data_IF_394624058128
#
_entry.id   IF_394624058128
#
_cell.length_a   1.000
_cell.length_b   1.000
_cell.length_c   1.000
_cell.angle_alpha   90.00
_cell.angle_beta   90.00
_cell.angle_gamma   90.00
#
_symmetry.space_group_name_H-M   'P 1'
#
loop_
_entity.id
_entity.type
_entity.pdbx_description
1 polymer ?
#
# COMPACT_ATOMS: atom_id res chain seq x y z
N UNK A 1 16.39 -23.66 -0.50
CA UNK A 1 15.02 -22.61 -0.06
C UNK A 1 15.33 -21.68 0.96
N UNK A 2 15.51 -20.41 0.79
CA UNK A 2 15.68 -19.77 2.04
C UNK A 2 14.16 -19.45 2.61
N UNK A 3 14.24 -18.48 3.81
CA UNK A 3 13.48 -17.96 4.42
C UNK A 3 12.81 -16.93 3.94
N UNK A 4 13.46 -16.19 2.92
CA UNK A 4 12.94 -14.94 2.44
C UNK A 4 12.19 -15.58 0.98
N UNK A 5 12.11 -17.11 0.82
CA UNK A 5 11.73 -17.23 -0.20
C UNK A 5 9.91 -17.76 0.15
N UNK A 6 9.93 -17.52 1.17
CA UNK A 6 8.28 -17.91 1.84
C UNK A 6 7.41 -16.39 2.11
N UNK A 7 6.32 -16.25 1.91
CA UNK A 7 5.35 -15.20 2.46
C UNK A 7 5.11 -15.26 4.00
N UNK A 8 5.33 -14.41 4.39
CA UNK A 8 4.82 -14.52 5.84
C UNK A 8 3.01 -14.70 6.58
N UNK A 9 2.47 -15.24 6.78
CA UNK A 9 1.13 -14.91 6.96
C UNK A 9 0.81 -14.11 8.59
N UNK A 10 0.41 -13.06 8.44
CA UNK A 10 0.51 -12.40 9.69
C UNK A 10 -0.95 -12.20 10.52
N UNK A 11 -1.40 -13.05 11.55
CA UNK A 11 -2.33 -12.94 12.53
C UNK A 11 -2.35 -11.45 13.27
N UNK A 12 -3.21 -10.66 12.59
CA UNK A 12 -3.63 -9.13 13.63
C UNK A 12 -4.27 -9.55 14.93
N UNK A 13 -4.39 -8.93 15.68
CA UNK A 13 -5.07 -8.70 16.84
C UNK A 13 -6.40 -8.28 16.57
N UNK A 14 -7.86 -8.91 17.28
CA UNK A 14 -9.14 -8.04 17.15
C UNK A 14 -9.14 -6.89 17.45
N UNK A 15 -8.54 -5.80 17.96
CA UNK A 15 -8.48 -4.84 18.38
C UNK A 15 -8.13 -3.78 17.31
N UNK A 16 -6.85 -3.77 16.90
CA UNK A 16 -6.15 -3.60 15.80
C UNK A 16 -6.58 -3.50 14.76
N UNK A 17 -7.48 -4.98 14.29
CA UNK A 17 -8.24 -4.42 12.78
C UNK A 17 -9.82 -4.07 13.18
N UNK A 18 -10.39 -3.60 14.29
CA UNK A 18 -11.36 -2.74 14.27
C UNK A 18 -10.41 -1.31 13.78
N UNK A 19 -9.41 -1.04 14.83
CA UNK A 19 -8.97 0.59 14.33
C UNK A 19 -8.52 0.80 13.21
N UNK A 20 -8.05 -0.63 12.12
CA UNK A 20 -7.40 -0.44 10.72
C UNK A 20 -9.00 -0.22 10.48
N UNK A 21 -9.67 -0.72 10.36
CA UNK A 21 -11.04 -0.95 9.98
C UNK A 21 -12.05 0.56 9.61
N UNK A 22 -11.42 1.12 10.93
CA UNK A 22 -12.25 2.63 10.66
C UNK A 22 -11.63 3.48 10.06
N UNK A 23 -10.33 3.65 10.11
CA UNK A 23 -9.41 4.34 9.23
C UNK A 23 -9.19 4.70 8.02
N UNK A 24 -9.47 3.18 7.75
CA UNK A 24 -9.68 2.56 5.99
C UNK A 24 -10.83 3.09 5.59
N UNK A 25 -12.09 2.76 6.33
CA UNK A 25 -13.58 3.56 6.27
C UNK A 25 -13.65 5.07 6.01
N UNK A 26 -12.80 5.66 6.78
CA UNK A 26 -12.60 7.20 6.95
C UNK A 26 -11.61 7.42 5.88
N UNK A 27 -10.37 7.31 5.59
CA UNK A 27 -9.78 7.39 4.46
C UNK A 27 -10.15 7.36 2.78
N UNK A 28 -11.23 6.16 3.12
CA UNK A 28 -11.92 5.76 1.48
C UNK A 28 -12.75 6.88 1.02
N UNK A 29 -13.29 8.08 2.19
CA UNK A 29 -14.18 8.74 1.99
C UNK A 29 -13.53 10.21 0.98
N UNK A 30 -12.20 10.08 1.41
CA UNK A 30 -11.29 11.35 0.69
C UNK A 30 -10.70 10.90 -0.69
N UNK A 31 -10.12 9.11 -0.50
CA UNK A 31 -9.57 8.86 -1.68
C UNK A 31 -9.62 9.23 -2.70
N UNK A 32 -10.47 9.55 -3.27
CA UNK A 32 -10.91 9.57 -5.17
C UNK A 32 -10.33 10.97 -5.25
N UNK A 33 -10.01 12.32 -4.29
CA UNK A 33 -9.72 13.40 -4.51
C UNK A 33 -8.28 13.29 -4.32
N UNK A 34 -7.61 12.52 -3.83
CA UNK A 34 -6.27 12.64 -3.50
C UNK A 34 -5.69 11.34 -4.35
N UNK A 35 -6.44 10.84 -5.14
CA UNK A 35 -5.47 9.65 -6.22
C UNK A 35 -5.93 10.02 -7.55
N UNK A 36 -4.50 10.21 -8.66
CA UNK A 36 -5.02 10.84 -9.74
C UNK A 36 -5.78 10.16 -10.36
N UNK A 37 -6.46 10.20 -11.58
CA UNK A 37 -7.62 9.68 -12.14
C UNK A 37 -6.40 8.02 -13.06
N UNK A 38 -5.32 8.51 -13.05
CA UNK A 38 -4.81 7.30 -14.33
C UNK A 38 -4.57 5.93 -12.69
N UNK A 39 -4.38 6.42 -11.94
CA UNK A 39 -4.30 5.05 -10.37
C UNK A 39 -5.38 4.41 -10.72
N UNK A 40 -5.43 2.91 -10.63
CA UNK A 40 -6.92 2.39 -10.79
C UNK A 40 -6.39 0.80 -9.92
N UNK A 41 -5.50 0.99 -9.40
CA UNK A 41 -4.93 -0.43 -8.15
C UNK A 41 -6.14 0.12 -7.01
N UNK A 42 -6.22 -0.91 -6.19
CA UNK A 42 -7.06 -0.67 -4.91
C UNK A 42 -7.47 0.19 -4.86
N UNK A 43 -8.17 1.24 -5.54
CA UNK A 43 -9.17 2.33 -5.87
C UNK A 43 -10.44 1.83 -5.75
N UNK A 44 -10.93 1.93 -4.88
CA UNK A 44 -13.08 1.63 -5.03
C UNK A 44 -13.56 2.11 -6.03
N UNK A 45 -14.27 1.42 -6.71
CA UNK A 45 -15.19 1.06 -8.22
C UNK A 45 -14.14 1.58 -9.52
N UNK A 46 -12.89 1.69 -9.56
CA UNK A 46 -11.80 1.62 -10.35
C UNK A 46 -11.33 0.18 -10.79
N UNK A 47 -11.36 -0.30 -12.11
CA UNK A 47 -10.40 -2.05 -12.33
C UNK A 47 -9.31 -1.54 -13.24
N UNK A 48 -8.87 -3.11 -12.29
CA UNK A 48 -7.29 -2.96 -13.02
C UNK A 48 -7.46 -3.38 -14.93
N UNK A 49 -8.73 -3.45 -14.93
CA UNK A 49 -8.53 -4.07 -16.64
C UNK A 49 -8.61 -2.49 -17.41
N UNK A 50 -8.91 -1.56 -16.57
CA UNK A 50 -9.49 -0.30 -17.61
C UNK A 50 -7.64 0.42 -17.57
N UNK A 51 -6.59 -0.05 -16.72
CA UNK A 51 -5.16 0.69 -17.10
C UNK A 51 -4.54 -0.27 -18.28
N UNK A 52 -5.23 -1.87 -18.11
CA UNK A 52 -5.03 -3.04 -19.35
C UNK A 52 -5.23 -2.42 -20.91
N UNK A 53 -6.85 -1.76 -21.00
CA UNK A 53 -7.59 -1.20 -22.11
C UNK A 53 -6.52 -0.20 -22.74
N UNK A 54 -6.36 0.83 -21.71
CA UNK A 54 -5.57 2.12 -22.35
C UNK A 54 -4.43 1.61 -22.47
N UNK A 55 -3.45 0.84 -22.01
CA UNK A 55 -2.32 0.47 -22.59
C UNK A 55 -2.13 -0.29 -23.88
N UNK A 56 -3.18 -1.14 -24.20
CA UNK A 56 -3.92 -1.82 -25.29
C UNK A 56 -4.06 -0.58 -26.19
N UNK A 57 -4.61 0.33 -26.13
CA UNK A 57 -5.25 1.48 -27.13
C UNK A 57 -3.55 1.89 -27.46
N UNK A 58 -2.71 2.30 -26.49
CA UNK A 58 -1.66 3.41 -26.61
C UNK A 58 -1.06 2.36 -28.03
N UNK A 59 -0.43 1.10 -27.79
CA UNK A 59 0.19 0.22 -28.50
C UNK A 59 -0.82 0.33 -29.71
N UNK A 60 -1.93 -0.17 -29.79
CA UNK A 60 -2.53 -0.93 -31.44
C UNK A 60 -2.30 1.07 -32.30
N UNK A 61 -2.50 2.11 -31.53
CA UNK A 61 -2.33 3.62 -31.82
C UNK A 61 -1.09 3.59 -32.60
N UNK A 62 0.54 3.38 -32.00
CA UNK A 62 1.80 3.17 -32.10
C UNK A 62 1.59 2.52 -33.50
N UNK A 63 1.37 1.16 -33.20
CA UNK A 63 1.40 0.27 -34.56
C UNK A 63 0.73 0.53 -35.59
N UNK A 64 -0.42 1.66 -35.64
CA UNK A 64 -1.30 1.76 -36.86
C UNK A 64 -0.30 3.15 -37.35
N UNK A 65 0.08 4.29 -36.32
CA UNK A 65 1.03 5.04 -37.26
C UNK A 65 2.17 5.25 -37.20
N UNK A 66 2.89 3.91 -37.26
CA UNK A 66 4.22 3.32 -37.15
C UNK A 66 5.46 3.97 -37.13
N UNK A 67 4.58 5.06 -35.84
CA UNK A 67 5.91 5.79 -34.65
C UNK A 67 6.44 4.71 -34.09
N UNK A 68 7.74 4.35 -34.18
CA UNK A 68 8.11 3.45 -32.37
C UNK A 68 8.28 4.31 -31.14
N UNK A 69 8.38 3.35 -30.48
CA UNK A 69 7.62 3.69 -29.09
C UNK A 69 8.26 2.46 -27.76
N UNK A 70 8.26 3.27 -26.82
CA UNK A 70 8.49 1.58 -25.61
C UNK A 70 7.57 1.80 -24.64
N UNK A 71 7.37 0.49 -24.29
CA UNK A 71 6.37 0.56 -23.23
C UNK A 71 7.02 0.18 -21.92
N UNK A 72 6.89 0.43 -20.85
CA UNK A 72 7.84 -0.02 -19.69
C UNK A 72 6.80 0.19 -18.42
N UNK A 73 6.36 -1.58 -18.14
CA UNK A 73 5.68 -1.67 -16.99
C UNK A 73 6.59 -1.61 -15.98
N UNK A 74 6.80 -0.76 -14.53
CA UNK A 74 7.35 -0.62 -13.53
C UNK A 74 6.32 -0.94 -12.49
N UNK A 75 7.07 -1.81 -11.48
CA UNK A 75 6.26 -2.76 -10.19
C UNK A 75 7.26 -2.77 -9.46
N UNK A 76 6.38 -2.70 -7.76
CA UNK A 76 7.38 -2.48 -6.65
C UNK A 76 7.07 -3.59 -5.83
N UNK A 77 8.64 -4.30 -5.47
CA UNK A 77 8.07 -5.51 -5.09
C UNK A 77 8.32 -5.46 -3.25
N UNK A 78 7.54 -5.88 -3.03
CA UNK A 78 7.11 -5.43 -1.14
C UNK A 78 6.78 -3.86 -0.96
N UNK A 79 6.30 -3.44 -1.89
CA UNK A 79 5.88 -1.94 -1.99
C UNK A 79 5.32 -1.42 -0.20
N UNK A 80 4.70 -2.04 0.59
CA UNK A 80 3.85 -2.02 2.03
C UNK A 80 5.03 -2.40 3.06
N UNK A 81 6.15 -2.81 2.50
CA UNK A 81 7.12 -3.47 3.62
C UNK A 81 8.08 -2.24 3.42
N UNK A 82 8.77 -1.72 2.34
CA UNK A 82 9.29 -0.21 2.14
C UNK A 82 8.71 1.29 2.18
N UNK A 83 7.78 1.35 2.75
CA UNK A 83 7.16 2.69 3.16
C UNK A 83 7.69 2.94 4.21
N UNK A 84 8.54 4.35 4.24
CA UNK A 84 8.71 5.29 5.25
C UNK A 84 7.75 5.41 5.64
N UNK A 85 8.40 5.29 7.07
CA UNK A 85 6.91 6.37 7.60
C UNK A 85 6.63 7.86 8.31
N UNK A 86 8.11 8.57 7.75
CA UNK A 86 8.38 9.86 7.60
C UNK A 86 7.62 10.54 6.01
N UNK A 87 7.53 9.19 5.27
CA UNK A 87 7.76 10.21 4.06
C UNK A 87 6.01 9.90 3.93
N UNK A 88 5.47 8.85 4.84
CA UNK A 88 4.08 8.61 5.00
C UNK A 88 3.37 9.81 5.49
N UNK A 89 4.29 10.38 6.75
CA UNK A 89 3.50 11.53 7.34
C UNK A 89 3.57 12.75 6.81
N UNK A 90 4.80 13.20 5.85
CA UNK A 90 4.93 14.13 5.09
C UNK A 90 3.65 14.08 4.38
N UNK A 91 3.49 13.35 3.02
CA UNK A 91 2.31 12.76 2.18
C UNK A 91 1.32 13.29 2.37
N UNK A 92 0.56 12.92 4.13
CA UNK A 92 -0.34 12.69 4.27
C UNK A 92 -0.69 14.39 5.10
N UNK A 93 0.06 14.81 5.25
CA UNK A 93 0.72 16.59 5.29
C UNK A 93 -0.26 17.36 4.18
N UNK A 94 0.98 17.31 2.97
CA UNK A 94 0.51 17.52 2.03
C UNK A 94 -0.21 17.53 1.54
N UNK A 95 -1.56 16.59 1.51
CA UNK A 95 -2.90 15.60 1.01
C UNK A 95 -3.92 16.91 2.23
N UNK A 96 -3.13 17.24 3.12
CA UNK A 96 -4.10 18.62 4.11
C UNK A 96 -4.74 17.57 5.21
N UNK A 97 -4.23 16.61 5.49
CA UNK A 97 -4.88 15.78 6.56
C UNK A 97 -4.70 16.22 8.20
N UNK A 98 -5.39 16.49 8.92
CA UNK A 98 -5.04 17.10 10.29
C UNK A 98 -4.01 16.86 11.20
N UNK A 99 -3.29 17.50 11.81
CA UNK A 99 -2.00 17.09 12.51
C UNK A 99 -2.70 15.65 13.83
N UNK A 100 -3.87 15.85 14.02
CA UNK A 100 -4.35 15.13 15.52
C UNK A 100 -4.80 13.40 14.53
N UNK A 101 -4.66 13.75 13.28
CA UNK A 101 -5.36 12.29 12.51
C UNK A 101 -3.81 11.77 12.01
N UNK A 102 -3.13 12.48 11.74
CA UNK A 102 -1.64 11.90 11.54
C UNK A 102 -0.94 11.23 12.75
N UNK A 103 -0.95 11.92 13.64
CA UNK A 103 -0.56 11.18 15.15
C UNK A 103 -1.09 9.78 15.26
N UNK A 104 -2.27 9.55 14.90
CA UNK A 104 -3.61 8.18 15.30
C UNK A 104 -2.71 7.48 14.12
N UNK A 105 -2.34 8.05 12.83
CA UNK A 105 -2.22 6.75 12.02
C UNK A 105 -0.51 6.11 12.53
N UNK A 106 0.65 7.53 12.88
CA UNK A 106 1.95 7.87 13.13
C UNK A 106 1.67 6.49 14.50
N UNK A 107 1.00 6.67 15.54
CA UNK A 107 0.82 5.98 16.70
C UNK A 107 0.26 3.70 16.46
N UNK A 108 -0.54 4.02 15.13
CA UNK A 108 -0.70 3.06 14.85
C UNK A 108 0.49 1.68 14.26
N UNK A 109 0.75 2.32 13.54
CA UNK A 109 1.96 1.67 12.85
C UNK A 109 2.98 1.71 13.98
N UNK A 110 3.14 2.46 14.65
CA UNK A 110 4.59 2.45 15.42
C UNK A 110 4.64 1.76 16.80
N UNK A 111 3.12 1.23 17.41
CA UNK A 111 3.15 0.36 18.69
C UNK A 111 3.26 -0.94 18.09
N UNK A 112 2.74 -0.88 17.04
CA UNK A 112 2.83 -2.41 16.39
C UNK A 112 3.92 -3.12 17.24
N UNK A 113 3.87 -4.59 17.51
CA UNK A 113 4.87 -5.57 17.86
C UNK A 113 4.61 -6.69 17.52
N UNK A 114 5.61 -7.14 16.38
CA UNK A 114 5.35 -8.44 15.94
C UNK A 114 6.18 -9.40 17.15
N UNK A 115 5.77 -11.18 16.35
CA UNK A 115 6.58 -12.35 17.25
C UNK A 115 6.41 -13.07 15.67
N UNK A 116 7.78 -13.88 15.79
CA UNK A 116 7.37 -14.58 14.63
C UNK A 116 7.39 -16.01 15.78
N UNK A 117 6.06 -17.38 14.81
CA UNK A 117 5.86 -18.32 15.54
C UNK A 117 6.35 -19.81 14.89
N UNK A 118 7.54 -20.48 15.44
CA UNK A 118 7.90 -21.64 14.61
C UNK A 118 8.12 -22.68 15.54
N UNK A 119 7.25 -23.54 14.92
CA UNK A 119 6.76 -25.28 15.19
C UNK A 119 5.78 -24.52 16.94
N UNK A 120 4.92 -23.92 16.61
CA UNK A 120 4.00 -23.47 18.14
C UNK A 120 4.55 -22.53 18.83
N UNK A 121 6.12 -21.78 19.03
CA UNK A 121 6.65 -21.61 19.91
C UNK A 121 7.04 -20.14 19.69
N UNK A 122 6.23 -19.28 20.19
CA UNK A 122 6.55 -17.74 19.72
C UNK A 122 8.12 -16.86 20.57
N UNK A 123 8.76 -16.36 19.56
CA UNK A 123 9.74 -15.54 19.75
C UNK A 123 9.68 -14.39 20.43
N UNK A 124 10.55 -13.69 20.90
CA UNK A 124 10.51 -12.55 21.49
C UNK A 124 9.71 -11.51 21.00
N UNK A 125 9.26 -10.26 21.19
CA UNK A 125 9.03 -9.55 20.51
C UNK A 125 9.53 -8.40 20.15
N UNK A 126 9.43 -8.14 19.00
CA UNK A 126 9.95 -7.26 18.00
C UNK A 126 9.45 -5.86 17.63
N UNK A 127 9.93 -4.68 17.22
CA UNK A 127 8.49 -3.71 16.50
C UNK A 127 9.58 -3.12 15.26
N UNK A 128 8.51 -2.92 14.08
CA UNK A 128 9.39 -2.59 12.77
C UNK A 128 9.57 -0.71 13.06
N UNK A 129 10.81 -0.32 12.17
CA UNK A 129 10.80 1.58 11.87
C UNK A 129 10.32 1.81 10.22
N UNK A 130 9.61 0.39 9.77
CA UNK A 130 9.54 0.97 8.56
C UNK A 130 8.46 -0.09 7.78
N UNK A 131 7.35 0.10 7.05
CA UNK A 131 6.17 -0.61 6.22
C UNK A 131 5.11 -0.45 6.95
N UNK A 132 4.19 -0.96 6.76
CA UNK A 132 2.29 -0.99 6.94
C UNK A 132 2.19 -2.02 7.39
N UNK A 133 2.75 -3.26 7.33
CA UNK A 133 2.63 -5.15 7.74
C UNK A 133 3.40 -5.12 8.91
#
# INVERSE_FOLDING_TARGET
MEVKDFQPISLVGGIYKIISKVFANRLRRVAHGLISNSENAFVKGKQILDSVLIASKCIDSRLKSGVPGVLCKLDVEKAYDHVSWDFLMYMLQRCGFLEKWRKWIRYCISTVKFSILINGSLSDFFGSSRGLL
#
